data_IF_062110293333
#
_entry.id   IF_062110293333
#
_cell.length_a   1.000
_cell.length_b   1.000
_cell.length_c   1.000
_cell.angle_alpha   90.00
_cell.angle_beta   90.00
_cell.angle_gamma   90.00
#
_symmetry.space_group_name_H-M   'P 1'
#
loop_
_entity.id
_entity.type
_entity.pdbx_description
1 polymer ?
#
# COMPACT_ATOMS: atom_id res chain seq x y z
N UNK A 1 -47.12 48.70 -21.27
CA UNK A 1 -47.62 47.35 -20.96
C UNK A 1 -46.93 46.22 -20.99
N UNK A 2 -46.51 45.40 -20.62
CA UNK A 2 -46.63 45.30 -19.31
C UNK A 2 -45.57 44.64 -18.18
N UNK A 3 -44.61 45.09 -17.25
CA UNK A 3 -43.94 44.51 -16.32
C UNK A 3 -44.61 43.00 -15.65
N UNK A 4 -43.49 41.70 -15.09
CA UNK A 4 -43.44 41.50 -13.95
C UNK A 4 -42.68 40.58 -13.70
N UNK A 5 -41.67 41.05 -12.63
CA UNK A 5 -40.95 39.84 -12.46
C UNK A 5 -40.89 38.36 -12.47
N UNK A 6 -39.69 37.53 -12.03
CA UNK A 6 -39.43 36.35 -10.97
C UNK A 6 -38.18 35.56 -11.78
N UNK A 7 -36.80 35.74 -11.14
CA UNK A 7 -36.76 34.28 -10.75
C UNK A 7 -37.01 34.05 -9.42
N UNK A 8 -36.77 32.52 -8.76
CA UNK A 8 -35.76 31.51 -8.86
C UNK A 8 -35.98 30.28 -9.09
N UNK A 9 -35.34 29.34 -9.02
CA UNK A 9 -35.14 27.70 -7.63
C UNK A 9 -34.89 26.80 -8.81
N UNK A 10 -34.20 26.10 -8.39
CA UNK A 10 -33.52 24.06 -8.42
C UNK A 10 -34.47 23.43 -8.71
N UNK A 11 -34.03 22.08 -8.82
CA UNK A 11 -34.33 20.64 -8.80
C UNK A 11 -35.18 20.15 -10.05
N UNK A 12 -34.81 18.97 -10.52
CA UNK A 12 -34.16 17.62 -10.17
C UNK A 12 -34.76 16.65 -11.17
N UNK A 13 -33.61 15.65 -11.18
CA UNK A 13 -34.36 13.95 -11.46
C UNK A 13 -34.94 13.87 -13.40
N UNK A 14 -34.38 13.20 -13.96
CA UNK A 14 -34.17 11.87 -14.06
C UNK A 14 -33.84 12.06 -15.89
N UNK A 15 -31.69 11.50 -16.23
CA UNK A 15 -32.32 9.74 -16.86
C UNK A 15 -31.26 9.46 -16.55
N UNK A 16 -31.49 7.87 -15.51
CA UNK A 16 -30.89 7.14 -15.22
C UNK A 16 -30.70 6.09 -16.14
N UNK A 17 -29.57 5.68 -17.16
CA UNK A 17 -29.53 4.66 -18.34
C UNK A 17 -27.94 3.78 -17.62
N UNK A 18 -28.39 3.48 -16.81
CA UNK A 18 -28.21 1.67 -16.98
C UNK A 18 -26.85 1.41 -18.01
N UNK A 19 -25.57 1.38 -17.81
CA UNK A 19 -24.69 0.38 -17.78
C UNK A 19 -23.93 0.04 -16.69
N UNK A 20 -24.45 -0.96 -15.71
CA UNK A 20 -24.51 -1.89 -14.91
C UNK A 20 -23.51 -2.42 -15.74
N UNK A 21 -22.23 -2.59 -15.18
CA UNK A 21 -21.21 -3.52 -15.19
C UNK A 21 -20.12 -3.37 -13.83
N UNK A 22 -21.12 -2.94 -12.66
CA UNK A 22 -20.89 -2.90 -11.45
C UNK A 22 -20.25 -4.63 -11.33
N UNK A 23 -18.89 -4.78 -11.30
CA UNK A 23 -18.31 -5.91 -10.89
C UNK A 23 -18.76 -5.52 -9.35
N UNK A 24 -19.02 -6.05 -8.92
CA UNK A 24 -18.99 -5.96 -7.21
C UNK A 24 -17.78 -6.98 -6.67
N UNK A 25 -16.57 -6.21 -6.72
CA UNK A 25 -15.18 -6.68 -6.34
C UNK A 25 -15.69 -5.95 -5.15
N UNK A 26 -16.06 -6.59 -3.66
CA UNK A 26 -16.02 -6.23 -2.39
C UNK A 26 -14.17 -5.59 -2.09
N UNK A 27 -13.87 -4.36 -2.61
CA UNK A 27 -12.70 -4.01 -2.41
C UNK A 27 -13.09 -3.16 -1.01
N UNK A 28 -12.70 -3.79 -0.15
CA UNK A 28 -12.77 -3.23 1.31
C UNK A 28 -12.27 -4.71 2.16
N UNK A 29 -10.86 -4.53 2.46
CA UNK A 29 -10.00 -4.28 3.49
C UNK A 29 -10.19 -2.76 3.97
N UNK A 30 -10.96 -1.79 4.05
CA UNK A 30 -11.41 -1.31 4.82
C UNK A 30 -11.18 -1.67 6.38
N UNK A 31 -10.84 0.04 7.26
CA UNK A 31 -10.23 -0.27 8.29
C UNK A 31 -12.04 -0.94 9.29
N UNK A 32 -12.72 -1.19 8.64
CA UNK A 32 -13.87 -1.61 9.39
C UNK A 32 -14.19 -3.42 9.80
N UNK A 33 -13.44 -3.95 10.16
CA UNK A 33 -13.90 -5.20 11.13
C UNK A 33 -14.72 -5.03 11.88
N UNK A 34 -16.13 -5.71 11.53
CA UNK A 34 -17.21 -5.57 12.52
C UNK A 34 -17.29 -6.90 13.19
N UNK A 35 -16.05 -7.26 12.80
CA UNK A 35 -16.32 -8.71 13.62
C UNK A 35 -16.83 -10.30 12.94
N UNK A 36 -17.40 -9.94 12.19
CA UNK A 36 -18.61 -10.56 11.58
C UNK A 36 -17.06 -11.64 10.67
N UNK A 37 -17.58 -12.63 10.75
CA UNK A 37 -16.67 -13.80 9.64
C UNK A 37 -16.98 -12.92 8.05
N UNK A 38 -16.08 -12.69 7.11
CA UNK A 38 -16.14 -12.42 6.17
C UNK A 38 -15.99 -13.81 5.20
N UNK A 39 -17.08 -13.87 4.27
CA UNK A 39 -16.85 -14.44 3.20
C UNK A 39 -15.67 -15.09 2.49
N UNK A 40 -14.84 -14.35 2.77
CA UNK A 40 -13.39 -14.57 1.61
C UNK A 40 -12.34 -14.97 3.35
N UNK A 41 -13.00 -15.57 4.24
CA UNK A 41 -11.67 -15.80 5.10
C UNK A 41 -11.19 -16.95 4.92
N UNK A 42 -11.66 -18.02 4.60
CA UNK A 42 -10.96 -19.33 4.00
C UNK A 42 -10.14 -19.16 2.64
N UNK A 43 -10.77 -18.37 1.99
CA UNK A 43 -9.83 -17.90 0.78
C UNK A 43 -8.22 -17.73 1.48
N UNK A 44 -7.15 -17.67 0.26
CA UNK A 44 -5.55 -18.20 0.55
C UNK A 44 -4.98 -16.43 0.42
N UNK A 45 -4.53 -16.19 1.88
CA UNK A 45 -3.58 -14.88 1.47
C UNK A 45 -3.44 -14.69 0.00
N UNK A 46 -3.69 -13.47 -0.81
CA UNK A 46 -2.92 -13.31 -2.23
C UNK A 46 -2.48 -11.98 -1.91
N UNK A 47 -1.93 -11.24 -2.11
CA UNK A 47 -0.90 -9.71 -2.71
C UNK A 47 -2.00 -9.51 -3.72
N UNK A 48 -3.23 -9.42 -3.62
CA UNK A 48 -4.27 -8.29 -4.43
C UNK A 48 -3.79 -6.72 -4.89
N UNK A 49 -2.80 -6.47 -6.23
CA UNK A 49 -2.91 -5.08 -6.26
C UNK A 49 -4.20 -4.47 -7.02
N UNK A 50 -5.53 -4.00 -6.44
CA UNK A 50 -6.57 -3.76 -7.14
C UNK A 50 -6.13 -2.59 -8.36
N UNK A 51 -4.67 -1.67 -7.93
CA UNK A 51 -4.77 -0.94 -8.88
C UNK A 51 -3.99 -0.70 -9.91
N UNK A 52 -4.25 -0.54 -11.19
CA UNK A 52 -2.51 -0.29 -12.06
C UNK A 52 -2.20 0.90 -11.70
N UNK A 53 -1.00 0.75 -10.95
CA UNK A 53 0.05 1.92 -10.63
C UNK A 53 0.88 2.40 -11.68
N UNK A 54 1.05 1.31 -12.77
CA UNK A 54 1.74 2.15 -13.67
C UNK A 54 1.19 3.37 -14.60
N UNK A 55 -0.60 2.68 -15.13
CA UNK A 55 -1.09 3.82 -15.41
C UNK A 55 -1.51 4.55 -14.74
N UNK A 56 -1.65 4.79 -13.45
CA UNK A 56 -2.14 5.52 -12.69
C UNK A 56 -0.62 6.73 -12.91
N UNK A 57 0.25 6.23 -12.31
CA UNK A 57 1.78 7.24 -12.22
C UNK A 57 1.67 7.54 -13.61
N UNK A 58 1.54 7.53 -14.67
CA UNK A 58 1.54 7.72 -15.94
C UNK A 58 0.49 9.03 -15.95
N UNK A 59 -0.66 8.84 -16.13
CA UNK A 59 -1.62 9.61 -16.57
C UNK A 59 -1.07 10.97 -14.94
N UNK A 60 -0.81 10.72 -14.03
CA UNK A 60 -0.38 11.85 -12.96
C UNK A 60 0.57 12.34 -13.29
N UNK A 61 1.96 12.00 -14.01
CA UNK A 61 3.10 12.44 -14.86
C UNK A 61 2.35 13.64 -15.67
N UNK A 62 1.59 12.99 -16.71
CA UNK A 62 1.17 13.89 -17.61
C UNK A 62 0.08 15.12 -17.20
N UNK A 63 -0.37 14.62 -16.33
CA UNK A 63 -1.34 15.73 -15.75
C UNK A 63 -0.36 17.10 -15.41
N UNK A 64 0.71 16.49 -14.09
CA UNK A 64 1.49 17.44 -13.47
C UNK A 64 2.25 18.02 -14.70
N UNK A 65 2.80 17.65 -15.93
CA UNK A 65 3.70 18.48 -17.05
C UNK A 65 2.05 19.60 -17.34
N UNK A 66 1.34 18.55 -18.07
CA UNK A 66 0.21 19.62 -18.12
C UNK A 66 -0.56 21.00 -17.49
N UNK A 67 0.24 20.45 -16.47
CA UNK A 67 -0.53 21.86 -14.95
C UNK A 67 0.68 22.85 -15.25
N UNK A 68 2.15 22.64 -15.87
CA UNK A 68 3.06 23.27 -15.67
C UNK A 68 4.65 22.81 -15.34
N UNK A 69 4.22 21.75 -14.40
CA UNK A 69 5.20 21.04 -14.09
C UNK A 69 6.84 20.71 -15.00
N UNK A 70 7.53 20.82 -14.06
CA UNK A 70 8.87 20.50 -15.33
C UNK A 70 8.86 19.05 -15.58
N UNK A 71 8.92 18.48 -16.69
CA UNK A 71 9.10 17.13 -16.55
C UNK A 71 10.62 16.56 -16.29
N UNK A 72 11.63 16.87 -16.17
CA UNK A 72 12.81 16.72 -14.69
C UNK A 72 12.59 16.61 -13.61
N UNK A 73 11.20 17.44 -13.16
CA UNK A 73 10.86 17.05 -12.01
C UNK A 73 9.91 16.76 -11.14
N UNK A 74 9.60 15.31 -12.27
CA UNK A 74 8.38 14.18 -12.01
C UNK A 74 8.94 13.37 -12.54
N UNK A 75 9.10 12.30 -11.64
CA UNK A 75 10.06 10.72 -11.70
C UNK A 75 9.58 9.34 -11.44
N UNK A 76 9.54 8.51 -12.02
CA UNK A 76 8.97 7.09 -11.36
C UNK A 76 9.54 6.69 -10.22
N UNK A 77 8.60 5.76 -9.32
CA UNK A 77 9.56 5.23 -8.35
C UNK A 77 10.59 4.08 -9.54
N UNK A 78 10.15 3.40 -10.36
CA UNK A 78 11.06 2.34 -11.37
C UNK A 78 12.51 3.24 -11.82
N UNK A 79 12.13 5.01 -12.28
CA UNK A 79 13.57 5.39 -12.24
C UNK A 79 14.56 5.70 -11.66
N UNK A 80 14.06 5.24 -9.94
CA UNK A 80 15.06 5.62 -8.88
C UNK A 80 16.66 5.13 -8.91
N UNK A 81 16.68 3.98 -9.72
CA UNK A 81 17.74 3.38 -9.61
C UNK A 81 18.86 4.28 -10.38
N UNK A 82 18.73 5.28 -11.87
CA UNK A 82 19.07 5.73 -12.51
C UNK A 82 19.81 7.00 -12.21
N UNK A 83 18.85 7.78 -10.76
CA UNK A 83 19.65 8.49 -9.99
C UNK A 83 20.66 7.83 -8.82
N UNK A 84 20.28 6.46 -8.41
CA UNK A 84 21.22 6.18 -7.22
C UNK A 84 21.30 5.01 -7.59
N UNK A 85 22.82 5.54 -8.18
CA UNK A 85 23.48 4.10 -8.73
C UNK A 85 23.99 3.11 -7.20
N UNK A 86 23.73 2.23 -7.26
CA UNK A 86 25.01 1.39 -6.26
C UNK A 86 26.41 0.74 -7.11
N UNK A 87 27.29 0.97 -6.33
CA UNK A 87 28.45 0.99 -6.84
C UNK A 87 29.22 -0.30 -6.31
N UNK A 88 29.83 -1.21 -7.83
CA UNK A 88 30.37 -2.55 -6.99
C UNK A 88 31.60 -2.51 -5.69
N UNK A 89 31.56 -3.47 -4.82
CA UNK A 89 32.03 -3.45 -4.19
C UNK A 89 31.75 -2.62 -2.53
N UNK A 90 30.31 -1.74 -2.96
CA UNK A 90 29.82 -0.53 -2.05
C UNK A 90 28.98 -1.00 -0.79
N UNK A 91 29.42 -1.03 0.65
CA UNK A 91 28.85 -1.27 1.65
C UNK A 91 27.69 -0.85 1.83
N UNK A 92 26.58 -1.59 3.02
CA UNK A 92 25.19 -1.16 2.62
C UNK A 92 25.01 -0.17 3.25
N UNK A 93 26.06 0.43 3.96
CA UNK A 93 25.94 1.85 4.89
C UNK A 93 26.33 3.07 4.41
N UNK A 94 27.13 2.85 3.05
CA UNK A 94 28.16 4.16 2.18
C UNK A 94 26.46 4.12 1.44
N UNK A 95 25.96 2.64 0.67
CA UNK A 95 24.58 2.70 -0.20
C UNK A 95 23.73 3.45 0.52
N UNK A 96 23.33 3.22 2.03
CA UNK A 96 22.40 4.11 2.39
C UNK A 96 22.48 5.90 2.53
N UNK A 97 24.12 5.93 3.23
CA UNK A 97 23.49 7.17 3.25
C UNK A 97 23.75 7.86 1.55
N UNK A 98 24.34 7.74 0.67
CA UNK A 98 24.21 7.99 -0.73
C UNK A 98 22.80 8.02 -1.09
N UNK A 99 21.88 6.97 -0.77
CA UNK A 99 20.51 7.08 -0.75
C UNK A 99 19.93 8.09 -0.38
N UNK A 100 20.18 8.10 1.11
CA UNK A 100 19.59 9.40 1.43
C UNK A 100 19.90 10.73 1.39
N UNK A 101 20.99 11.24 1.44
CA UNK A 101 21.83 12.23 0.55
C UNK A 101 20.90 12.81 -0.88
N UNK A 102 20.55 11.71 -2.05
CA UNK A 102 20.10 12.11 -3.34
C UNK A 102 18.55 11.80 -2.64
N UNK A 103 17.93 11.58 -1.88
CA UNK A 103 16.65 11.95 -2.05
C UNK A 103 16.45 13.05 -0.98
N UNK A 104 17.21 13.40 -0.23
CA UNK A 104 17.08 14.90 0.70
C UNK A 104 17.18 16.23 -1.13
N UNK A 105 18.21 15.90 -1.58
CA UNK A 105 18.75 16.75 -2.94
C UNK A 105 17.64 16.74 -3.82
N UNK A 106 16.68 15.60 -3.47
CA UNK A 106 14.94 15.73 -4.71
C UNK A 106 14.09 16.29 -3.99
N UNK A 107 13.90 16.10 -2.67
CA UNK A 107 13.08 16.77 -2.06
C UNK A 107 13.65 18.37 -1.96
N UNK A 108 14.66 19.16 -1.86
CA UNK A 108 15.33 20.20 -1.61
C UNK A 108 15.01 21.08 -3.45
N UNK A 109 14.38 19.94 -4.29
CA UNK A 109 13.98 20.34 -5.87
C UNK A 109 12.70 20.58 -6.11
N UNK A 110 11.54 19.85 -5.02
CA UNK A 110 10.38 19.54 -5.38
C UNK A 110 10.35 18.65 -5.93
N UNK A 111 11.04 17.34 -6.70
CA UNK A 111 10.96 16.78 -7.38
C UNK A 111 9.86 15.03 -6.99
N UNK A 112 8.74 15.32 -7.69
CA UNK A 112 7.87 14.44 -7.26
C UNK A 112 8.14 12.62 -7.79
N UNK A 113 7.84 12.16 -6.94
CA UNK A 113 8.16 10.48 -7.22
C UNK A 113 6.96 10.27 -7.70
N UNK A 114 6.73 9.38 -8.40
CA UNK A 114 5.29 8.86 -8.38
C UNK A 114 5.40 7.31 -8.33
N UNK A 115 4.43 7.01 -7.61
CA UNK A 115 4.60 5.12 -7.49
C UNK A 115 4.11 4.35 -8.92
N UNK A 116 4.83 4.02 -9.57
CA UNK A 116 4.55 3.22 -10.46
C UNK A 116 4.69 1.46 -10.21
N UNK A 117 5.43 0.99 -9.01
CA UNK A 117 5.84 -0.19 -9.20
C UNK A 117 5.21 -0.90 -7.94
N UNK A 118 4.02 -0.33 -7.39
CA UNK A 118 2.89 -0.55 -6.34
C UNK A 118 4.10 -0.75 -5.11
N UNK A 119 5.22 -0.11 -4.52
CA UNK A 119 6.18 -0.20 -3.59
C UNK A 119 4.90 -0.12 -2.46
N UNK A 120 4.11 0.62 -2.37
CA UNK A 120 3.35 1.46 -1.30
C UNK A 120 2.10 0.49 -0.52
N UNK A 121 1.30 -0.46 -1.54
CA UNK A 121 0.23 -1.41 -1.19
C UNK A 121 0.66 -2.58 -0.68
N UNK A 122 1.64 -3.12 -0.52
CA UNK A 122 1.82 -3.94 0.13
C UNK A 122 1.45 -4.22 1.70
N UNK A 123 0.41 -4.46 2.17
CA UNK A 123 0.02 -4.69 3.26
C UNK A 123 1.32 -5.93 4.34
N UNK A 124 1.56 -4.77 5.47
CA UNK A 124 2.87 -5.87 5.90
C UNK A 124 2.17 -6.73 6.75
N UNK A 125 2.81 -7.97 6.30
CA UNK A 125 2.31 -9.12 6.23
C UNK A 125 3.53 -10.04 7.26
N UNK A 126 4.71 -9.00 7.63
CA UNK A 126 5.36 -9.34 8.10
C UNK A 126 5.45 -9.16 9.98
N UNK A 127 5.35 -9.82 10.60
CA UNK A 127 4.99 -9.39 12.13
C UNK A 127 6.35 -9.70 13.18
N UNK A 128 7.33 -8.65 13.42
CA UNK A 128 8.12 -8.53 14.34
C UNK A 128 8.06 -8.73 16.12
N UNK A 129 8.15 -9.50 17.00
CA UNK A 129 7.67 -9.22 18.14
C UNK A 129 9.24 -8.95 18.82
N UNK A 130 8.72 -8.31 20.09
CA UNK A 130 9.89 -7.74 21.12
C UNK A 130 11.26 -8.72 21.09
N UNK A 131 10.60 -10.19 21.47
CA UNK A 131 11.77 -10.78 21.55
C UNK A 131 12.22 -11.13 20.35
N UNK A 132 12.15 -10.74 19.25
CA UNK A 132 13.20 -10.97 18.20
C UNK A 132 12.21 -11.80 17.34
N UNK A 133 11.43 -12.91 17.53
CA UNK A 133 10.90 -13.52 16.61
C UNK A 133 10.07 -13.00 15.26
N UNK A 134 9.78 -13.72 14.30
CA UNK A 134 9.24 -12.99 12.96
C UNK A 134 8.19 -13.95 12.04
N UNK A 135 6.48 -13.78 11.99
CA UNK A 135 5.98 -14.31 11.96
C UNK A 135 5.55 -13.86 10.32
N UNK A 136 5.13 -15.11 9.31
CA UNK A 136 4.99 -14.62 7.96
C UNK A 136 3.92 -14.75 7.61
N UNK A 137 2.74 -13.84 7.71
CA UNK A 137 1.14 -14.31 7.01
C UNK A 137 1.13 -13.80 5.59
N UNK A 138 2.00 -13.66 4.79
CA UNK A 138 1.68 -13.70 3.62
C UNK A 138 1.59 -14.64 2.62
N UNK A 139 1.62 -14.43 1.46
CA UNK A 139 1.01 -15.25 0.29
C UNK A 139 1.79 -16.90 0.21
N UNK A 140 2.50 -16.69 0.71
CA UNK A 140 3.85 -17.69 0.97
C UNK A 140 3.94 -18.44 1.98
N UNK A 141 3.03 -17.84 3.07
CA UNK A 141 2.62 -19.04 4.44
C UNK A 141 2.02 -19.50 4.48
N UNK A 142 1.38 -20.06 3.59
CA UNK A 142 -0.29 -20.51 3.42
C UNK A 142 -1.44 -20.22 4.57
N UNK A 143 -1.07 -18.85 4.99
CA UNK A 143 -2.19 -18.12 6.11
C UNK A 143 -3.47 -17.83 4.84
N UNK A 144 -4.97 -17.80 5.62
CA UNK A 144 -5.67 -17.37 4.83
C UNK A 144 -6.20 -16.09 4.97
N UNK A 145 -7.03 -15.49 4.86
CA UNK A 145 -7.64 -14.07 5.01
C UNK A 145 -8.41 -13.65 6.32
N UNK A 146 -8.76 -14.88 6.51
CA UNK A 146 -9.30 -14.61 8.26
C UNK A 146 -8.37 -14.93 8.96
N UNK A 147 -7.27 -15.40 8.82
CA UNK A 147 -5.88 -15.95 9.80
C UNK A 147 -5.55 -14.59 10.07
N UNK A 148 -4.56 -13.83 8.71
CA UNK A 148 -4.50 -12.84 8.89
C UNK A 148 -5.28 -11.55 9.58
N UNK A 149 -6.61 -11.34 9.43
CA UNK A 149 -7.08 -10.66 10.09
C UNK A 149 -7.41 -11.55 11.98
N UNK A 150 -7.72 -12.17 12.09
CA UNK A 150 -7.39 -12.24 13.40
C UNK A 150 -6.11 -12.14 13.80
N UNK A 151 -5.33 -12.52 13.08
CA UNK A 151 -3.33 -12.15 14.05
C UNK A 151 -3.29 -10.88 14.33
N UNK A 152 -3.79 -9.78 13.31
CA UNK A 152 -3.76 -8.21 13.33
C UNK A 152 -4.27 -7.85 14.37
N UNK A 153 -5.87 -8.35 14.91
CA UNK A 153 -6.37 -7.93 16.18
C UNK A 153 -5.66 -8.29 16.93
N UNK A 154 -5.64 -9.60 17.14
CA UNK A 154 -4.30 -10.14 17.98
C UNK A 154 -3.35 -8.99 18.77
N UNK A 155 -2.32 -8.99 17.77
CA UNK A 155 -0.96 -8.39 18.15
C UNK A 155 -1.20 -6.92 18.10
N UNK A 156 -2.60 -5.95 17.62
CA UNK A 156 -3.08 -4.60 18.25
C UNK A 156 -3.20 -5.01 19.40
N UNK A 157 -4.27 -5.64 19.74
CA UNK A 157 -4.23 -5.45 21.18
C UNK A 157 -3.40 -6.26 22.34
N UNK A 158 -2.66 -7.20 22.11
CA UNK A 158 -1.16 -7.68 22.84
C UNK A 158 0.16 -6.47 22.88
N UNK A 159 -0.22 -5.85 21.40
CA UNK A 159 0.88 -4.85 21.34
C UNK A 159 0.89 -3.12 22.46
N UNK A 160 -0.97 -3.07 22.62
CA UNK A 160 -1.31 -1.92 23.59
C UNK A 160 -1.22 -2.57 24.86
N UNK A 161 -1.07 -3.79 25.07
CA UNK A 161 -1.11 -4.07 26.20
C UNK A 161 0.03 -4.25 26.63
N UNK A 162 1.48 -4.02 25.78
CA UNK A 162 2.29 -4.79 26.52
C UNK A 162 2.88 -6.39 26.66
N UNK A 163 1.57 -7.13 26.44
CA UNK A 163 1.54 -8.75 26.55
C UNK A 163 2.04 -9.40 25.04
N UNK A 164 3.37 -9.28 24.25
CA UNK A 164 3.94 -9.93 23.62
C UNK A 164 4.14 -11.36 23.68
N UNK A 165 3.94 -12.10 24.76
CA UNK A 165 4.13 -13.67 25.55
C UNK A 165 3.27 -14.41 24.85
N UNK A 166 2.37 -14.13 24.39
CA UNK A 166 1.39 -15.29 24.37
C UNK A 166 1.39 -15.61 22.51
N UNK A 167 2.01 -16.55 22.08
CA UNK A 167 1.82 -16.59 20.50
C UNK A 167 1.43 -18.09 20.06
N UNK A 168 1.45 -18.80 20.79
CA UNK A 168 1.15 -20.57 20.60
C UNK A 168 0.26 -20.74 19.73
N UNK A 169 -0.76 -19.65 19.63
CA UNK A 169 -1.99 -19.80 18.22
C UNK A 169 -1.44 -19.36 16.81
N UNK A 170 0.18 -18.45 16.94
CA UNK A 170 0.49 -18.52 15.77
C UNK A 170 1.55 -19.09 15.26
N UNK A 171 2.37 -20.01 16.16
CA UNK A 171 3.81 -20.54 16.34
C UNK A 171 3.61 -21.03 14.59
N UNK A 172 2.60 -21.65 14.23
CA UNK A 172 2.86 -22.12 12.64
C UNK A 172 2.99 -20.88 11.41
N UNK A 173 2.91 -20.24 11.54
CA UNK A 173 3.74 -18.69 11.03
C UNK A 173 4.73 -17.88 11.61
N UNK A 174 5.56 -18.89 12.33
CA UNK A 174 6.76 -18.12 12.73
C UNK A 174 8.25 -18.69 11.55
N UNK A 175 8.58 -18.14 11.11
CA UNK A 175 10.16 -18.01 10.56
C UNK A 175 10.74 -17.86 11.24
N UNK A 176 11.26 -19.43 10.93
CA UNK A 176 12.72 -19.74 11.81
C UNK A 176 13.48 -18.58 11.20
N UNK A 177 14.64 -17.97 11.89
CA UNK A 177 15.31 -17.50 11.30
C UNK A 177 16.21 -18.23 10.77
N UNK A 178 16.66 -18.30 8.69
CA UNK A 178 17.43 -18.95 8.63
C UNK A 178 18.94 -19.03 9.21
N UNK A 179 19.24 -19.96 9.61
CA UNK A 179 21.16 -19.84 10.12
C UNK A 179 21.84 -19.53 8.86
N UNK A 180 22.24 -18.53 9.54
CA UNK A 180 23.62 -17.76 7.73
C UNK A 180 24.14 -19.39 7.67
N UNK A 181 23.89 -20.11 7.01
CA UNK A 181 24.93 -20.99 6.51
C UNK A 181 23.92 -21.30 4.91
N UNK A 182 24.47 -21.44 4.18
CA UNK A 182 25.65 -21.87 3.15
C UNK A 182 26.48 -21.11 2.33
N UNK A 183 27.93 -21.39 2.66
CA UNK A 183 28.78 -21.17 2.02
C UNK A 183 29.32 -20.13 0.65
#
# INVERSE_FOLDING_TARGET
MNDIAATPTMSEQEVIDQRSGVIHSESSQGNGDDGVPHDSDDEPMVYETPRDYATSARQGRDRLIAEGADPDSVIFQSELRNHILRQEGESSADFAKRYAETMNAMIGRSVSILNDQCTTDVVASGFRTADGRFFDLGPGSGATKGEFREFSRWFSKKSEAGQMHEVSKWLKFEKQAKGRFEL
#
